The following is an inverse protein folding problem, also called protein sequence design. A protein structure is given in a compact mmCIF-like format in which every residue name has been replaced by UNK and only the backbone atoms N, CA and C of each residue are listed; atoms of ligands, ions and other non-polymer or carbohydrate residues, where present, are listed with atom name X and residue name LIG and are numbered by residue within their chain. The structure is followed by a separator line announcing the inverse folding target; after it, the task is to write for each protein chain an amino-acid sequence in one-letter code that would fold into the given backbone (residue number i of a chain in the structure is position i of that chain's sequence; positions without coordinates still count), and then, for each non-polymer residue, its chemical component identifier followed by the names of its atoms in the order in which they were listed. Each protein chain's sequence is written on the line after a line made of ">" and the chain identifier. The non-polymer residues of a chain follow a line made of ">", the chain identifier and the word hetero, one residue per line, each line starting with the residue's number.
data_IF_281133459183
#
_entry.id   IF_281133459183
#
_cell.length_a   1.000
_cell.length_b   1.000
_cell.length_c   1.000
_cell.angle_alpha   90.00
_cell.angle_beta   90.00
_cell.angle_gamma   90.00
#
_symmetry.space_group_name_H-M   'P 1'
#
loop_
_entity.id
_entity.type
_entity.pdbx_description
1 polymer ?
#
# COMPACT_ATOMS: atom_id res chain seq x y z
N UNK A 1 -8.12 23.08 -10.35
CA UNK A 1 -7.81 23.96 -9.71
C UNK A 1 -8.54 23.79 -8.15
N UNK A 2 -8.01 24.00 -7.07
CA UNK A 2 -8.97 23.74 -6.07
C UNK A 2 -9.89 24.87 -6.12
N UNK A 3 -11.24 24.98 -5.37
CA UNK A 3 -12.02 25.83 -5.51
C UNK A 3 -12.41 26.11 -3.77
N UNK A 4 -13.63 27.07 -3.90
CA UNK A 4 -13.74 27.40 -2.24
C UNK A 4 -15.10 26.48 -1.76
N UNK A 5 -15.40 26.07 -2.96
CA UNK A 5 -16.19 24.60 -2.78
C UNK A 5 -15.44 23.52 -2.28
N UNK A 6 -14.78 23.57 -2.79
CA UNK A 6 -14.11 22.49 -2.05
C UNK A 6 -13.08 22.72 -1.03
N UNK A 7 -13.23 23.39 0.09
CA UNK A 7 -12.77 24.33 1.16
C UNK A 7 -14.12 23.54 1.87
N UNK A 8 -14.91 24.11 1.71
CA UNK A 8 -16.39 24.12 2.18
C UNK A 8 -16.53 22.29 2.12
N UNK A 9 -17.26 21.89 1.74
CA UNK A 9 -17.16 20.51 1.74
C UNK A 9 -15.98 19.65 1.96
N UNK A 10 -14.97 20.28 2.01
CA UNK A 10 -13.71 19.26 3.17
C UNK A 10 -13.63 20.01 4.62
N UNK A 11 -13.78 20.74 5.04
CA UNK A 11 -14.46 20.90 6.30
C UNK A 11 -15.74 20.24 6.62
N UNK A 12 -16.81 20.36 6.44
CA UNK A 12 -17.71 19.50 6.49
C UNK A 12 -17.93 18.56 6.59
N UNK A 13 -16.63 17.30 5.77
CA UNK A 13 -16.53 16.19 5.77
C UNK A 13 -15.67 15.68 7.35
N UNK A 14 -14.52 16.54 7.45
CA UNK A 14 -13.93 16.41 8.42
C UNK A 14 -14.34 16.38 9.37
N UNK A 15 -15.05 17.30 9.70
CA UNK A 15 -15.96 17.41 11.11
C UNK A 15 -16.74 16.83 12.06
N UNK A 16 -17.45 16.16 10.24
CA UNK A 16 -18.34 14.39 10.45
C UNK A 16 -17.51 13.63 10.66
N UNK A 17 -16.06 13.30 9.86
CA UNK A 17 -15.63 11.81 10.44
C UNK A 17 -14.95 12.17 11.44
N UNK A 18 -14.01 13.30 11.98
CA UNK A 18 -13.61 13.89 13.32
C UNK A 18 -14.39 13.39 14.80
N UNK A 19 -15.83 14.08 14.58
CA UNK A 19 -16.96 13.74 15.35
C UNK A 19 -17.44 12.35 15.29
N UNK A 20 -17.58 11.96 14.98
CA UNK A 20 -17.74 10.30 14.84
C UNK A 20 -16.63 9.00 15.74
N UNK A 21 -15.43 9.31 14.71
CA UNK A 21 -14.34 9.02 15.58
C UNK A 21 -14.13 9.20 16.64
N UNK A 22 -13.78 10.64 17.49
CA UNK A 22 -14.30 10.74 18.98
C UNK A 22 -14.86 9.96 19.59
N UNK A 23 -16.22 10.04 18.84
CA UNK A 23 -17.45 9.25 20.03
C UNK A 23 -17.07 7.56 19.70
N UNK A 24 -17.02 7.21 18.59
CA UNK A 24 -16.51 5.81 18.58
C UNK A 24 -14.99 5.35 19.14
N UNK A 25 -13.96 6.27 19.71
CA UNK A 25 -12.89 5.84 20.32
C UNK A 25 -13.51 6.20 22.22
N UNK A 26 -14.39 6.94 22.58
CA UNK A 26 -14.74 6.85 23.87
C UNK A 26 -15.74 5.90 24.30
N UNK A 27 -16.37 5.22 23.15
CA UNK A 27 -17.33 4.15 23.44
C UNK A 27 -16.41 3.39 23.68
N UNK A 28 -15.49 2.77 22.98
CA UNK A 28 -14.58 1.70 23.45
C UNK A 28 -13.77 1.86 23.82
N UNK A 29 -13.30 2.70 24.59
CA UNK A 29 -12.37 2.86 25.83
C UNK A 29 -13.39 2.34 27.20
N UNK A 30 -14.87 3.14 27.35
CA UNK A 30 -15.53 2.34 28.10
C UNK A 30 -15.73 1.01 28.17
N UNK A 31 -15.49 0.39 26.90
CA UNK A 31 -15.69 -1.07 26.99
C UNK A 31 -13.80 -1.52 27.04
N UNK A 32 -13.20 -1.01 28.02
CA UNK A 32 -11.90 -1.51 28.40
C UNK A 32 -10.78 -1.53 27.18
N UNK A 33 -10.86 -1.45 25.94
CA UNK A 33 -10.01 -1.19 24.96
C UNK A 33 -9.15 -0.49 25.25
N UNK A 34 -8.08 -0.57 25.54
CA UNK A 34 -6.59 0.71 25.80
C UNK A 34 -6.17 1.20 24.68
N UNK A 35 -6.48 0.33 23.71
CA UNK A 35 -5.58 0.50 22.51
C UNK A 35 -6.51 1.68 21.67
N UNK A 36 -7.71 2.18 21.74
CA UNK A 36 -8.65 2.49 20.98
C UNK A 36 -7.99 4.42 21.90
N UNK A 37 -7.08 4.57 22.66
CA UNK A 37 -6.75 5.73 23.03
C UNK A 37 -5.85 6.53 21.47
N UNK A 38 -5.08 5.70 20.60
CA UNK A 38 -4.17 5.78 19.47
C UNK A 38 -5.20 5.91 18.63
N UNK A 39 -6.93 5.50 18.46
CA UNK A 39 -7.86 5.64 17.40
C UNK A 39 -7.80 6.97 16.60
N UNK A 40 -8.11 8.16 17.68
CA UNK A 40 -8.58 9.18 17.01
C UNK A 40 -7.18 9.71 16.78
N UNK A 41 -6.40 10.18 17.44
CA UNK A 41 -4.96 10.36 17.55
C UNK A 41 -4.52 10.27 15.78
N UNK A 42 -4.83 9.10 15.15
CA UNK A 42 -4.56 8.56 13.87
C UNK A 42 -4.92 8.75 12.68
N UNK A 43 -6.59 8.90 13.67
CA UNK A 43 -7.77 9.39 12.46
C UNK A 43 -7.57 10.60 12.28
N UNK A 44 -7.60 11.60 13.26
CA UNK A 44 -7.10 13.23 13.23
C UNK A 44 -5.96 13.46 11.92
N UNK A 45 -4.39 12.69 12.14
CA UNK A 45 -3.60 12.83 11.11
C UNK A 45 -3.73 12.35 10.10
N UNK A 46 -4.93 11.22 9.08
CA UNK A 46 -4.98 11.25 8.02
C UNK A 46 -5.88 12.29 7.91
N UNK A 47 -6.70 12.49 8.25
CA UNK A 47 -8.02 13.72 8.01
C UNK A 47 -6.70 14.77 7.63
N UNK A 48 -5.79 15.06 8.33
CA UNK A 48 -4.69 16.58 8.17
C UNK A 48 -4.02 16.09 6.91
N UNK A 49 -3.18 14.98 6.66
CA UNK A 49 -2.77 14.06 5.96
C UNK A 49 -3.72 14.38 4.64
N UNK A 50 -4.94 13.85 4.27
CA UNK A 50 -5.33 14.41 3.37
C UNK A 50 -5.61 16.07 2.52
N UNK A 51 -6.30 16.45 3.72
CA UNK A 51 -5.92 18.26 3.39
C UNK A 51 -4.39 18.17 2.73
N UNK A 52 -3.72 18.58 3.42
CA UNK A 52 -1.92 18.46 3.18
C UNK A 52 -1.86 18.31 2.02
N UNK A 53 -2.23 16.69 1.71
CA UNK A 53 -2.46 16.26 0.09
C UNK A 53 -3.13 17.06 -0.97
N UNK A 54 -3.67 16.96 -0.31
CA UNK A 54 -4.82 18.02 -1.47
C UNK A 54 -4.27 19.71 -1.98
N UNK A 55 -3.97 20.34 -1.11
CA UNK A 55 -2.95 21.76 -1.02
C UNK A 55 -1.67 21.78 -1.89
N UNK A 56 -0.83 20.73 -1.55
CA UNK A 56 0.30 20.25 -2.00
C UNK A 56 -0.31 20.13 -4.10
N UNK A 57 -1.09 19.00 -4.26
CA UNK A 57 -0.99 18.71 -5.68
C UNK A 57 -1.64 19.85 -6.13
N UNK A 58 -2.83 20.96 -5.79
CA UNK A 58 -3.32 22.01 -5.80
C UNK A 58 -2.94 23.14 -6.08
N UNK A 59 -2.38 23.65 -4.64
CA UNK A 59 -1.31 24.46 -5.28
C UNK A 59 0.24 24.92 -5.88
N UNK A 60 1.07 23.54 -5.07
CA UNK A 60 2.26 23.63 -5.75
C UNK A 60 2.64 22.84 -6.47
N UNK A 61 1.97 21.83 -6.92
CA UNK A 61 1.67 20.79 -8.19
C UNK A 61 1.14 21.56 -9.20
N UNK A 62 0.31 22.29 -9.13
CA UNK A 62 -0.64 22.99 -10.10
C UNK A 62 -1.28 21.72 -10.73
N UNK A 63 -1.19 20.13 -10.44
CA UNK A 63 -1.78 19.09 -10.75
C UNK A 63 -1.53 18.03 -10.67
N UNK A 64 -1.03 16.58 -11.60
CA UNK A 64 -0.70 15.56 -11.35
C UNK A 64 -1.56 14.31 -11.15
N UNK A 65 -1.13 12.85 -10.78
CA UNK A 65 -1.86 11.97 -11.21
C UNK A 65 -3.30 11.90 -10.13
N UNK A 66 -3.23 12.62 -8.99
CA UNK A 66 -4.58 12.56 -8.07
C UNK A 66 -5.51 13.18 -8.69
N UNK A 67 -5.16 14.73 -9.12
CA UNK A 67 -6.36 15.10 -9.71
C UNK A 67 -6.55 15.21 -10.83
N UNK A 68 -5.65 14.23 -11.68
CA UNK A 68 -6.09 14.03 -13.02
C UNK A 68 -7.35 12.51 -13.25
N UNK A 69 -6.83 11.58 -11.94
CA UNK A 69 -8.28 10.65 -11.81
C UNK A 69 -9.39 11.31 -10.86
N UNK A 70 -9.34 11.91 -10.30
CA UNK A 70 -10.43 13.12 -9.56
C UNK A 70 -11.24 12.88 -10.78
N UNK A 71 -10.60 14.04 -11.85
CA UNK A 71 -11.60 14.94 -13.11
C UNK A 71 -12.22 13.64 -13.94
N UNK A 72 -11.15 12.37 -13.75
CA UNK A 72 -11.68 11.23 -14.44
C UNK A 72 -13.08 10.67 -13.88
N UNK A 73 -12.30 10.63 -12.50
CA UNK A 73 -14.21 10.33 -11.64
C UNK A 73 -15.22 11.23 -11.67
N UNK A 74 -14.87 12.63 -11.46
CA UNK A 74 -15.82 13.59 -11.46
C UNK A 74 -16.93 13.58 -12.68
N UNK A 75 -15.65 13.24 -14.22
CA UNK A 75 -16.68 12.87 -15.50
C UNK A 75 -17.54 11.67 -15.59
N UNK A 76 -16.57 10.91 -14.85
CA UNK A 76 -17.88 9.22 -15.05
C UNK A 76 -19.33 9.71 -13.83
N UNK A 77 -19.07 10.09 -12.69
CA UNK A 77 -20.25 11.18 -12.24
C UNK A 77 -21.46 12.09 -12.48
N UNK A 78 -21.06 13.06 -13.27
CA UNK A 78 -21.67 13.51 -14.06
C UNK A 78 -22.04 13.12 -15.33
N UNK A 79 -21.65 11.94 -15.93
CA UNK A 79 -22.17 11.19 -16.97
C UNK A 79 -23.27 10.56 -16.01
N UNK A 80 -23.15 9.53 -14.96
CA UNK A 80 -23.86 8.67 -14.29
C UNK A 80 -25.38 9.78 -14.09
N UNK A 81 -25.40 10.41 -14.09
CA UNK A 81 -26.59 11.86 -13.86
C UNK A 81 -27.04 12.52 -15.30
N UNK A 82 -26.03 12.60 -16.26
CA UNK A 82 -26.88 12.58 -17.38
C UNK A 82 -27.44 10.99 -18.25
N UNK A 83 -26.66 10.29 -18.39
CA UNK A 83 -26.73 8.91 -18.82
C UNK A 83 -26.21 7.50 -18.39
N UNK A 84 -26.86 7.36 -17.23
CA UNK A 84 -27.19 6.44 -16.19
C UNK A 84 -26.49 4.92 -16.70
N UNK A 85 -27.07 4.43 -17.87
CA UNK A 85 -27.29 3.53 -18.33
C UNK A 85 -25.81 2.96 -19.03
N UNK A 86 -25.34 3.95 -19.76
CA UNK A 86 -24.30 4.24 -20.34
C UNK A 86 -23.21 4.41 -19.71
N UNK A 87 -23.50 5.36 -18.54
CA UNK A 87 -21.89 4.86 -17.41
C UNK A 87 -22.35 3.66 -16.63
N UNK A 88 -23.08 3.01 -16.26
CA UNK A 88 -23.08 1.61 -15.42
C UNK A 88 -22.23 0.35 -16.46
N UNK A 89 -22.51 0.25 -17.89
CA UNK A 89 -22.15 -0.23 -18.82
C UNK A 89 -20.32 0.15 -19.34
N UNK A 90 -19.90 1.12 -18.46
CA UNK A 90 -18.25 1.13 -18.98
C UNK A 90 -17.93 0.66 -17.94
N UNK A 91 -18.10 0.43 -16.29
CA UNK A 91 -17.53 -0.01 -16.14
C UNK A 91 -17.25 -2.01 -15.94
N UNK A 92 -17.87 -2.42 -16.32
CA UNK A 92 -17.16 -4.43 -17.10
C UNK A 92 -16.18 -3.75 -17.82
N UNK A 93 -16.01 -2.69 -18.78
CA UNK A 93 -14.81 -3.01 -19.51
C UNK A 93 -13.65 -2.30 -19.22
N UNK A 94 -12.64 -2.58 -20.02
CA UNK A 94 -11.32 -1.90 -19.98
C UNK A 94 -11.31 -0.72 -21.24
N UNK A 95 -10.54 0.65 -21.03
CA UNK A 95 -10.59 1.31 -22.21
C UNK A 95 -10.76 0.94 -23.67
N UNK A 96 -9.61 0.17 -23.92
CA UNK A 96 -9.26 -0.48 -25.32
C UNK A 96 -10.51 -1.21 -25.24
N UNK A 97 -11.08 -1.72 -24.82
CA UNK A 97 -12.34 -2.71 -24.94
C UNK A 97 -13.50 -1.92 -24.99
N UNK A 98 -14.21 -0.82 -25.08
CA UNK A 98 -15.24 0.12 -25.18
C UNK A 98 -15.91 -0.13 -26.19
N UNK A 99 -16.75 -0.43 -26.60
CA UNK A 99 -17.74 -0.80 -27.93
C UNK A 99 -17.82 0.01 -28.55
N UNK A 100 -17.97 0.91 -29.55
CA UNK A 100 -17.95 1.75 -30.40
C UNK A 100 -19.36 3.00 -30.25
N UNK A 101 -20.41 2.39 -29.20
CA UNK A 101 -21.25 3.25 -28.95
C UNK A 101 -21.04 4.16 -27.90
N UNK A 102 -19.57 3.39 -27.13
CA UNK A 102 -19.44 4.13 -25.51
C UNK A 102 -17.98 5.29 -25.70
N UNK A 103 -17.70 4.66 -27.10
CA UNK A 103 -16.03 5.62 -27.23
C UNK A 103 -16.23 6.65 -27.17
N UNK A 104 -17.48 7.37 -27.30
CA UNK A 104 -17.06 8.44 -27.41
C UNK A 104 -16.93 9.11 -25.41
N UNK A 105 -16.87 8.51 -24.65
CA UNK A 105 -16.60 8.82 -23.46
C UNK A 105 -15.23 9.01 -22.74
N UNK A 106 -14.38 8.31 -23.86
CA UNK A 106 -12.66 8.65 -23.85
C UNK A 106 -12.67 9.98 -23.67
N UNK A 107 -13.51 10.54 -24.79
CA UNK A 107 -13.48 12.06 -24.95
C UNK A 107 -13.84 13.38 -23.51
N UNK A 108 -14.96 12.71 -22.93
CA UNK A 108 -15.17 12.76 -21.79
C UNK A 108 -14.27 12.57 -20.12
N UNK A 109 -13.20 12.47 -20.61
CA UNK A 109 -12.56 11.53 -19.35
C UNK A 109 -11.10 12.27 -20.06
N UNK A 110 -10.81 12.74 -21.13
CA UNK A 110 -9.76 13.70 -21.44
C UNK A 110 -8.78 13.39 -21.88
N UNK A 111 -9.47 12.50 -22.62
CA UNK A 111 -8.43 11.68 -24.05
C UNK A 111 -7.85 9.95 -23.76
N UNK A 112 -7.11 9.44 -24.27
CA UNK A 112 -6.71 8.22 -24.31
C UNK A 112 -5.99 7.88 -22.65
N UNK A 113 -6.88 7.05 -21.64
CA UNK A 113 -6.09 6.45 -20.18
C UNK A 113 -5.18 5.42 -20.98
N UNK A 114 -4.44 4.91 -19.81
CA UNK A 114 -3.71 3.94 -19.36
C UNK A 114 -4.98 3.32 -18.70
N UNK A 115 -5.27 1.87 -19.13
CA UNK A 115 -6.12 0.84 -18.69
C UNK A 115 -5.80 0.89 -16.69
N UNK A 116 -4.87 1.11 -16.41
CA UNK A 116 -4.85 1.22 -14.56
C UNK A 116 -5.16 2.76 -14.52
N UNK A 117 -4.85 3.32 -15.23
CA UNK A 117 -5.65 4.80 -15.11
C UNK A 117 -7.21 4.70 -14.73
N UNK A 118 -7.61 4.39 -15.85
CA UNK A 118 -9.12 3.83 -16.09
C UNK A 118 -9.89 3.39 -15.01
N UNK A 119 -9.09 2.49 -14.77
CA UNK A 119 -9.60 1.55 -13.22
C UNK A 119 -9.83 1.98 -12.11
N UNK A 120 -8.33 3.59 -12.04
CA UNK A 120 -8.32 4.21 -10.85
C UNK A 120 -9.35 5.51 -11.06
N UNK A 121 -9.94 5.75 -11.94
CA UNK A 121 -10.87 6.65 -12.35
C UNK A 121 -12.37 6.03 -11.98
N UNK A 122 -12.61 5.03 -12.70
CA UNK A 122 -13.84 3.91 -11.73
C UNK A 122 -14.04 4.33 -10.05
N UNK A 123 -13.13 3.80 -9.84
CA UNK A 123 -12.55 3.45 -8.10
C UNK A 123 -13.11 4.93 -7.13
N UNK A 124 -12.69 6.43 -8.48
CA UNK A 124 -12.41 7.39 -7.85
C UNK A 124 -13.80 8.07 -7.81
N UNK A 125 -14.30 7.95 -8.83
CA UNK A 125 -15.62 8.23 -8.93
C UNK A 125 -16.85 7.55 -8.01
N UNK A 126 -16.38 6.77 -6.67
CA UNK A 126 -17.62 6.25 -5.85
C UNK A 126 -17.17 7.43 -4.87
N UNK A 127 -16.07 7.90 -4.69
CA UNK A 127 -15.56 8.91 -3.89
C UNK A 127 -16.24 10.03 -4.15
N UNK A 128 -15.67 10.25 -5.59
CA UNK A 128 -16.46 12.11 -5.78
C UNK A 128 -18.31 11.93 -6.00
N UNK A 129 -18.63 10.82 -5.87
CA UNK A 129 -19.89 10.50 -5.87
C UNK A 129 -20.44 11.57 -4.50
N UNK A 130 -19.49 10.44 -3.24
CA UNK A 130 -19.79 10.61 -2.37
C UNK A 130 -19.31 12.00 -1.47
N UNK A 131 -18.19 12.54 -1.97
CA UNK A 131 -17.49 13.79 -1.57
C UNK A 131 -17.80 14.84 -2.84
N UNK A 132 -19.20 14.32 -3.10
CA UNK A 132 -19.98 15.53 -4.02
C UNK A 132 -19.18 16.53 -5.26
N UNK A 133 -18.21 15.75 -5.95
CA UNK A 133 -17.51 16.31 -6.76
C UNK A 133 -16.44 16.89 -6.01
N UNK A 134 -16.08 17.19 -4.71
CA UNK A 134 -15.75 18.07 -4.44
C UNK A 134 -13.91 17.41 -3.97
N UNK A 135 -13.14 17.71 -4.51
CA UNK A 135 -11.25 16.77 -4.57
C UNK A 135 -11.00 16.55 -3.10
N UNK A 136 -11.25 17.62 -2.70
CA UNK A 136 -10.78 17.58 -0.97
C UNK A 136 -12.02 17.01 0.17
N UNK A 137 -12.93 17.06 -0.52
CA UNK A 137 -14.34 16.19 0.18
C UNK A 137 -13.83 14.53 -0.18
N UNK A 138 -13.77 14.22 -1.58
CA UNK A 138 -13.24 12.67 -2.39
C UNK A 138 -12.07 12.08 -1.38
N UNK A 139 -11.07 13.01 -1.48
CA UNK A 139 -9.95 12.82 -0.52
C UNK A 139 -9.69 12.43 0.86
N UNK A 140 -10.84 13.17 1.81
CA UNK A 140 -10.78 13.09 2.76
C UNK A 140 -11.80 11.87 3.02
N UNK A 141 -12.68 11.24 2.30
CA UNK A 141 -13.91 9.95 2.66
C UNK A 141 -12.70 8.97 2.13
N UNK A 142 -11.67 8.97 1.27
CA UNK A 142 -10.91 8.01 0.53
C UNK A 142 -9.38 7.75 1.90
N UNK A 143 -9.60 9.09 2.38
CA UNK A 143 -8.40 8.95 3.72
C UNK A 143 -8.99 8.14 4.86
N UNK A 144 -10.75 8.69 5.40
CA UNK A 144 -11.08 7.71 6.05
C UNK A 144 -10.85 6.05 5.64
N UNK A 145 -10.94 5.78 4.65
CA UNK A 145 -11.07 4.09 4.06
C UNK A 145 -9.49 3.77 4.40
N UNK A 146 -8.93 5.08 4.14
CA UNK A 146 -7.31 4.30 4.13
C UNK A 146 -6.80 4.21 6.18
N UNK A 147 -7.58 4.86 6.46
CA UNK A 147 -7.12 4.96 8.05
C UNK A 147 -8.02 3.67 8.67
N UNK A 148 -9.36 3.65 7.92
CA UNK A 148 -9.83 2.09 8.56
C UNK A 148 -9.27 1.12 8.14
N UNK A 149 -8.77 0.84 7.34
CA UNK A 149 -7.58 0.01 6.44
C UNK A 149 -6.17 -0.17 7.65
N UNK A 150 -5.89 0.88 7.64
CA UNK A 150 -4.45 0.62 8.99
C UNK A 150 -4.48 0.68 10.23
N UNK A 151 -5.43 1.10 10.59
CA UNK A 151 -6.42 0.95 12.35
C UNK A 151 -6.75 -0.75 12.01
N UNK A 152 -7.40 -1.14 11.16
CA UNK A 152 -7.16 -2.73 11.22
C UNK A 152 -6.26 -3.38 11.02
N UNK A 153 -5.08 -3.06 10.33
CA UNK A 153 -3.63 -3.53 9.92
C UNK A 153 -3.01 -3.99 11.68
N UNK A 154 -2.81 -2.97 12.18
CA UNK A 154 -2.84 -2.54 13.40
C UNK A 154 -3.55 -3.43 14.52
N UNK A 155 -4.94 -3.81 14.72
CA UNK A 155 -5.13 -4.30 14.74
C UNK A 155 -5.07 -5.93 14.98
N UNK A 156 -4.84 -6.36 13.89
CA UNK A 156 -4.88 -8.01 13.37
C UNK A 156 -3.56 -8.43 14.07
N UNK A 157 -2.15 -7.34 13.53
CA UNK A 157 -1.51 -7.66 14.09
C UNK A 157 -0.71 -8.02 15.59
N UNK A 158 -1.55 -7.00 16.46
CA UNK A 158 -1.35 -6.63 17.90
C UNK A 158 -2.19 -8.17 18.03
N UNK A 159 -3.51 -8.18 17.86
CA UNK A 159 -4.01 -9.48 18.56
C UNK A 159 -3.15 -10.68 18.01
N UNK A 160 -2.82 -10.76 16.66
CA UNK A 160 -1.89 -11.86 16.38
C UNK A 160 -0.84 -12.42 17.07
N UNK A 161 -0.13 -11.43 17.69
CA UNK A 161 1.13 -11.15 18.17
C UNK A 161 1.01 -11.68 19.82
N UNK A 162 -0.17 -11.19 20.46
CA UNK A 162 -0.61 -11.37 21.88
C UNK A 162 -1.13 -12.71 22.02
N UNK A 163 -1.84 -13.14 20.86
CA UNK A 163 -2.40 -14.61 20.90
C UNK A 163 -0.90 -15.89 20.85
N UNK A 164 -0.14 -15.02 20.29
CA UNK A 164 1.51 -15.77 20.24
C UNK A 164 2.22 -15.20 21.62
N UNK A 165 1.74 -14.95 22.50
CA UNK A 165 2.50 -14.23 23.52
C UNK A 165 3.55 -13.17 23.24
N UNK A 166 3.46 -12.27 22.16
CA UNK A 166 4.85 -11.78 21.94
C UNK A 166 4.08 -9.94 22.90
N UNK A 167 4.22 -9.50 22.75
CA UNK A 167 4.45 -7.82 22.93
C UNK A 167 5.70 -7.01 22.67
N UNK A 168 4.84 -6.40 21.23
CA UNK A 168 5.75 -5.73 20.96
C UNK A 168 5.69 -4.15 21.32
N UNK A 169 6.28 -3.33 22.09
CA UNK A 169 6.40 -2.15 22.55
C UNK A 169 6.01 -1.12 21.87
N UNK A 170 5.25 -0.39 21.33
CA UNK A 170 5.47 1.25 20.53
C UNK A 170 5.03 0.52 19.23
N UNK A 171 4.28 -0.49 18.85
CA UNK A 171 3.27 -1.16 17.63
C UNK A 171 2.30 -0.58 17.27
N UNK A 172 1.83 0.44 18.28
CA UNK A 172 1.06 2.25 17.19
C UNK A 172 1.67 2.85 16.23
N UNK A 173 3.17 3.11 16.44
CA UNK A 173 3.89 3.84 15.55
C UNK A 173 3.25 2.79 14.06
N UNK A 174 3.13 1.80 13.77
CA UNK A 174 2.36 2.12 12.39
C UNK A 174 1.27 2.66 12.14
N UNK A 175 0.95 3.40 13.09
CA UNK A 175 -0.22 4.20 12.72
C UNK A 175 0.02 5.37 12.57
N UNK A 176 1.14 6.30 12.54
CA UNK A 176 1.60 6.95 12.32
C UNK A 176 2.81 7.25 11.28
N UNK A 177 3.04 6.43 10.23
CA UNK A 177 3.91 6.53 9.41
C UNK A 177 3.95 7.61 8.48
N UNK A 178 4.61 8.72 8.41
CA UNK A 178 4.69 9.75 7.46
C UNK A 178 4.62 9.74 5.96
N UNK A 179 5.13 8.98 5.74
CA UNK A 179 4.71 9.09 4.21
C UNK A 179 3.32 7.99 3.85
N UNK A 180 2.74 7.24 4.33
CA UNK A 180 1.65 6.74 4.24
C UNK A 180 0.42 7.74 4.43
N UNK A 181 0.67 8.76 5.76
CA UNK A 181 0.01 9.55 6.23
C UNK A 181 -0.28 10.43 5.26
N UNK A 182 0.93 10.95 4.08
CA UNK A 182 0.66 12.00 3.06
C UNK A 182 0.09 11.08 2.11
N UNK A 183 0.84 9.98 1.24
CA UNK A 183 0.61 9.24 0.37
C UNK A 183 -0.50 8.39 -0.24
N UNK A 184 -1.10 7.97 1.26
CA UNK A 184 -2.02 7.04 1.50
C UNK A 184 -3.08 7.70 1.31
N UNK A 185 -3.83 9.11 1.58
CA UNK A 185 -5.07 9.66 1.65
C UNK A 185 -5.40 10.49 0.67
N UNK A 186 -4.52 10.25 -0.47
CA UNK A 186 -4.68 11.19 -1.74
C UNK A 186 -5.90 10.27 -2.89
N UNK A 187 -6.35 10.55 -3.48
CA UNK A 187 -6.72 9.66 -4.90
C UNK A 187 -5.62 9.40 -5.72
N UNK A 188 -5.14 8.53 -5.29
CA UNK A 188 -3.96 7.72 -6.01
C UNK A 188 -4.32 5.91 -5.80
N UNK A 189 -3.29 5.20 -6.84
CA UNK A 189 -3.74 4.06 -7.45
C UNK A 189 -2.55 3.40 -5.80
N UNK A 190 -1.78 3.97 -5.30
CA UNK A 190 -1.40 3.58 -3.96
C UNK A 190 -2.11 3.60 -3.13
N UNK A 191 -3.01 4.53 -2.73
CA UNK A 191 -4.30 4.67 -2.03
C UNK A 191 -5.26 3.06 -2.11
N UNK A 192 -5.13 2.67 -3.01
CA UNK A 192 -6.26 1.58 -3.47
C UNK A 192 -5.45 0.30 -3.08
N UNK A 193 -4.39 0.45 -3.28
CA UNK A 193 -3.43 -0.68 -3.57
C UNK A 193 -3.49 -0.95 -2.14
N UNK A 194 -2.99 0.22 -1.25
CA UNK A 194 -2.58 -0.06 -0.06
C UNK A 194 -4.24 -0.39 0.87
N UNK A 195 -5.04 -0.09 0.46
CA UNK A 195 -6.58 -0.51 0.84
C UNK A 195 -6.76 -2.17 1.31
N UNK A 196 -6.62 -2.35 -0.54
CA UNK A 196 -6.58 -3.46 -0.78
C UNK A 196 -5.47 -4.53 -0.32
N UNK A 197 -4.15 -4.80 -0.29
CA UNK A 197 -3.34 -5.17 0.50
C UNK A 197 -3.79 -5.39 1.55
N UNK A 198 -3.94 -4.48 2.15
CA UNK A 198 -4.33 -4.84 4.15
C UNK A 198 -5.29 -5.84 4.10
N UNK A 199 -6.62 -5.42 3.57
CA UNK A 199 -7.78 -5.79 3.16
C UNK A 199 -7.46 -7.18 3.15
N UNK A 200 -7.09 -7.83 1.95
CA UNK A 200 -6.46 -9.72 2.18
C UNK A 200 -5.18 -10.21 2.99
N UNK A 201 -4.53 -9.25 3.59
CA UNK A 201 -3.59 -9.34 4.88
C UNK A 201 -4.45 -9.79 6.00
N UNK A 202 -5.21 -8.79 5.76
CA UNK A 202 -6.48 -8.98 7.18
C UNK A 202 -6.89 -10.44 7.52
N UNK A 203 -7.34 -10.73 6.33
CA UNK A 203 -8.90 -11.73 6.19
C UNK A 203 -7.63 -12.76 6.29
N UNK A 204 -6.31 -12.93 5.64
CA UNK A 204 -5.53 -14.53 5.77
C UNK A 204 -5.26 -14.71 7.06
N UNK A 205 -4.56 -13.65 7.40
CA UNK A 205 -4.26 -13.31 9.06
C UNK A 205 -5.05 -14.46 9.95
N UNK A 206 -6.41 -13.33 9.78
CA UNK A 206 -7.47 -14.16 10.93
C UNK A 206 -8.17 -15.33 10.52
N UNK A 207 -8.28 -15.75 9.01
CA UNK A 207 -8.13 -17.27 8.39
C UNK A 207 -7.76 -18.33 9.39
N UNK A 208 -6.55 -17.92 9.73
CA UNK A 208 -5.48 -18.75 10.23
C UNK A 208 -5.02 -18.37 11.87
N UNK A 209 -5.68 -17.58 12.34
CA UNK A 209 -6.07 -16.95 13.53
C UNK A 209 -7.31 -18.18 14.05
N UNK A 210 -6.69 -19.24 15.04
CA UNK A 210 -7.87 -20.05 16.00
C UNK A 210 -8.39 -19.57 16.57
N UNK A 211 -8.88 -18.85 17.18
CA UNK A 211 -9.89 -17.62 17.77
C UNK A 211 -10.71 -17.20 17.27
N UNK A 212 -10.31 -16.87 15.97
CA UNK A 212 -11.45 -16.36 14.82
C UNK A 212 -12.08 -17.65 14.50
N UNK A 213 -13.87 -17.43 15.02
CA UNK A 213 -14.44 -18.24 14.20
C UNK A 213 -15.64 -17.18 13.22
N UNK A 214 -15.62 -17.63 12.05
CA UNK A 214 -16.80 -17.19 10.89
C UNK A 214 -17.54 -17.84 10.64
N UNK A 215 -19.01 -18.08 10.21
CA UNK A 215 -19.73 -18.72 10.13
C UNK A 215 -19.49 -19.09 7.79
N UNK A 216 -19.81 -20.14 7.91
CA UNK A 216 -19.60 -20.49 6.41
C UNK A 216 -19.88 -19.58 5.37
N UNK A 217 -20.99 -18.84 5.73
CA UNK A 217 -21.55 -18.25 4.28
C UNK A 217 -21.03 -17.00 4.10
N UNK A 218 -20.38 -16.49 5.48
CA UNK A 218 -19.80 -14.92 5.55
C UNK A 218 -18.25 -15.55 5.19
N UNK A 219 -17.35 -16.45 5.56
CA UNK A 219 -16.13 -16.62 4.84
C UNK A 219 -15.88 -16.79 3.32
N UNK A 220 -17.34 -17.38 2.59
CA UNK A 220 -17.39 -17.62 1.37
C UNK A 220 -17.61 -16.06 0.89
N UNK A 221 -18.25 -15.56 1.29
CA UNK A 221 -18.52 -14.05 0.85
C UNK A 221 -17.38 -13.35 1.23
N UNK A 222 -16.34 -13.27 2.50
CA UNK A 222 -15.19 -12.60 2.45
C UNK A 222 -14.12 -13.16 1.45
N UNK A 223 -14.07 -14.91 1.09
CA UNK A 223 -13.46 -15.20 0.11
C UNK A 223 -13.79 -14.48 -1.68
N UNK A 224 -14.82 -14.21 -1.91
CA UNK A 224 -15.79 -13.76 -3.30
C UNK A 224 -14.60 -12.60 -3.13
N UNK A 225 -14.63 -11.15 -2.14
CA UNK A 225 -14.40 -9.92 -1.85
C UNK A 225 -13.00 -9.95 -2.15
N UNK A 226 -11.82 -11.20 -1.24
CA UNK A 226 -10.82 -10.86 -1.34
C UNK A 226 -10.52 -11.23 -2.91
N UNK A 227 -11.17 -12.36 -3.94
CA UNK A 227 -10.41 -12.71 -5.23
C UNK A 227 -10.87 -11.18 -6.01
N UNK A 228 -12.14 -10.65 -5.81
CA UNK A 228 -12.15 -9.53 -6.18
C UNK A 228 -11.50 -8.29 -6.37
N UNK A 229 -11.22 -8.02 -5.09
CA UNK A 229 -9.99 -6.90 -4.64
C UNK A 229 -8.45 -7.44 -4.71
N UNK A 230 -8.24 -8.51 -4.80
CA UNK A 230 -6.98 -9.28 -5.78
C UNK A 230 -6.81 -8.72 -7.17
N UNK A 231 -8.15 -9.14 -8.13
CA UNK A 231 -7.94 -8.61 -9.26
C UNK A 231 -7.87 -7.36 -9.27
N UNK A 232 -8.76 -6.21 -8.40
CA UNK A 232 -7.92 -5.07 -8.92
C UNK A 232 -6.79 -4.33 -8.30
N UNK A 233 -5.93 -4.92 -7.43
CA UNK A 233 -4.99 -5.12 -7.04
C UNK A 233 -3.93 -5.37 -8.44
N UNK A 234 -3.88 -6.48 -8.60
CA UNK A 234 -3.52 -6.74 -10.30
C UNK A 234 -3.61 -5.73 -11.41
N UNK A 235 -4.71 -5.44 -11.52
CA UNK A 235 -4.92 -4.68 -12.49
C UNK A 235 -4.21 -3.56 -12.17
N UNK A 236 -4.44 -2.60 -11.05
CA UNK A 236 -3.57 -1.40 -10.59
C UNK A 236 -2.23 -1.83 -10.73
N UNK A 237 -1.48 -2.39 -10.49
CA UNK A 237 0.00 -2.99 -9.67
C UNK A 237 0.24 -4.31 -9.93
N UNK A 238 0.19 -5.00 -10.68
CA UNK A 238 0.24 -6.35 -11.36
C UNK A 238 1.73 -6.97 -10.24
N UNK A 239 2.96 -6.12 -9.88
CA UNK A 239 4.13 -6.58 -9.37
C UNK A 239 3.89 -5.96 -7.81
N UNK A 240 3.03 -5.60 -7.53
CA UNK A 240 2.31 -5.58 -6.05
C UNK A 240 1.85 -6.54 -5.27
N UNK A 241 0.97 -7.08 -6.40
CA UNK A 241 0.17 -8.11 -6.21
C UNK A 241 1.31 -9.83 -5.97
N UNK A 242 2.05 -9.95 -7.33
CA UNK A 242 3.34 -11.15 -7.08
C UNK A 242 4.14 -10.97 -5.88
N UNK A 243 4.56 -9.84 -5.62
CA UNK A 243 5.52 -9.76 -3.89
C UNK A 243 4.52 -10.16 -2.99
N UNK A 244 3.62 -9.61 -3.12
CA UNK A 244 2.42 -10.05 -2.11
C UNK A 244 1.93 -11.09 -1.52
N UNK A 245 1.80 -11.74 -2.46
CA UNK A 245 0.61 -13.23 -2.35
C UNK A 245 1.98 -14.11 -2.48
N UNK A 246 3.32 -14.06 -2.76
CA UNK A 246 4.54 -14.83 -3.03
C UNK A 246 4.92 -14.57 -1.40
N UNK A 247 5.21 -13.69 -1.06
CA UNK A 247 5.39 -13.42 0.45
C UNK A 247 4.54 -13.85 1.66
N UNK A 248 3.01 -14.12 1.11
CA UNK A 248 1.86 -14.84 1.92
C UNK A 248 2.30 -16.27 1.84
N UNK A 249 2.46 -16.48 0.79
CA UNK A 249 2.46 -18.27 0.46
C UNK A 249 3.21 -18.99 1.52
N UNK A 250 4.69 -17.81 1.21
CA UNK A 250 6.05 -18.69 2.07
C UNK A 250 6.07 -18.81 3.08
N UNK A 251 4.94 -17.38 3.65
CA UNK A 251 5.41 -17.44 5.13
C UNK A 251 4.20 -17.97 5.94
N UNK A 252 3.33 -18.50 4.89
CA UNK A 252 2.16 -19.34 5.68
C UNK A 252 1.90 -20.45 5.23
N UNK A 253 3.36 -20.79 4.60
CA UNK A 253 3.32 -22.41 3.85
C UNK A 253 2.92 -23.39 4.80
N UNK A 254 3.57 -23.36 6.21
CA UNK A 254 3.24 -24.75 7.12
C UNK A 254 1.50 -24.65 7.35
N UNK A 255 0.54 -23.38 7.32
CA UNK A 255 -0.63 -23.46 8.04
C UNK A 255 -1.44 -23.60 6.70
N UNK A 256 -0.49 -23.32 5.56
CA UNK A 256 -1.69 -23.43 4.19
C UNK A 256 -1.36 -25.34 3.97
N UNK A 257 -0.51 -26.18 3.89
CA UNK A 257 -0.76 -27.52 3.32
C UNK A 257 -0.82 -28.24 5.10
N UNK A 258 -0.93 -27.49 5.89
CA UNK A 258 -1.30 -28.45 7.22
C UNK A 258 -0.22 -29.74 7.67
N UNK A 259 -0.22 -29.34 8.87
CA UNK A 259 1.02 -30.73 9.67
C UNK A 259 0.98 -31.75 9.51
N UNK A 260 -1.19 -32.25 8.96
CA UNK A 260 -1.08 -33.47 8.86
C UNK A 260 -1.02 -33.93 7.25
N UNK A 261 -0.63 -33.25 6.19
CA UNK A 261 -0.74 -33.64 4.76
C UNK A 261 1.20 -33.43 4.76
N UNK A 262 2.04 -33.13 5.66
CA UNK A 262 3.57 -33.43 6.06
C UNK A 262 3.02 -34.51 7.03
N UNK A 263 2.47 -35.40 7.67
CA UNK A 263 2.73 -36.44 8.62
C UNK A 263 3.17 -37.44 7.52
N UNK A 264 4.12 -38.57 8.51
CA UNK A 264 4.85 -39.93 7.98
C UNK A 264 3.74 -40.88 7.41
N UNK A 265 2.37 -40.97 7.34
CA UNK A 265 1.75 -42.15 6.86
C UNK A 265 1.69 -41.75 4.93
N UNK A 266 1.52 -41.08 4.62
CA UNK A 266 2.24 -40.89 3.17
C UNK A 266 2.85 -39.97 2.22
N UNK A 267 4.28 -40.13 2.98
CA UNK A 267 5.14 -39.75 2.25
C UNK A 267 5.18 -39.20 1.29
N UNK A 268 4.43 -39.78 -0.14
CA UNK A 268 4.21 -39.89 -1.38
C UNK A 268 3.51 -38.69 -1.99
N UNK A 269 2.47 -38.66 -1.60
CA UNK A 269 1.02 -37.80 -1.60
C UNK A 269 1.87 -35.84 -0.97
N UNK A 270 2.66 -35.56 0.55
CA UNK A 270 3.71 -34.80 0.86
C UNK A 270 4.01 -34.33 0.01
N UNK A 271 5.25 -34.91 -0.22
CA UNK A 271 6.05 -34.57 -1.82
C UNK A 271 5.10 -34.27 -3.19
N UNK A 272 3.89 -34.61 -3.61
CA UNK A 272 3.16 -34.19 -4.59
C UNK A 272 2.99 -32.81 -4.09
N UNK A 273 2.23 -32.51 -3.12
CA UNK A 273 1.64 -31.09 -2.94
C UNK A 273 2.64 -29.99 -2.38
N UNK A 274 4.28 -30.26 -2.10
CA UNK A 274 5.30 -29.50 -1.72
C UNK A 274 5.62 -29.28 -3.02
N UNK A 275 5.71 -30.71 -4.21
CA UNK A 275 5.91 -29.98 -5.69
C UNK A 275 4.99 -28.94 -6.49
N UNK A 276 3.93 -29.48 -6.22
CA UNK A 276 2.82 -28.69 -6.26
C UNK A 276 2.71 -27.02 -6.24
N UNK A 277 3.30 -26.71 -4.57
CA UNK A 277 3.01 -25.64 -4.29
C UNK A 277 4.32 -24.55 -4.85
N UNK A 278 6.07 -25.49 -4.92
CA UNK A 278 6.94 -25.03 -5.48
C UNK A 278 6.47 -24.69 -7.08
N UNK A 279 5.78 -25.22 -7.26
CA UNK A 279 5.26 -25.17 -9.26
C UNK A 279 4.66 -23.58 -9.06
N UNK A 280 3.18 -23.85 -8.05
CA UNK A 280 2.81 -22.09 -7.72
C UNK A 280 4.00 -21.11 -7.66
N UNK A 281 4.74 -21.25 -6.66
CA UNK A 281 5.76 -20.47 -6.11
C UNK A 281 6.77 -19.64 -7.64
N UNK A 282 6.81 -20.54 -8.39
CA UNK A 282 7.82 -20.69 -9.59
C UNK A 282 7.09 -19.78 -10.68
N UNK A 283 6.08 -20.43 -11.07
CA UNK A 283 4.71 -19.47 -11.65
C UNK A 283 4.64 -18.34 -11.21
N UNK A 284 3.98 -18.04 -10.31
CA UNK A 284 3.76 -16.53 -9.63
C UNK A 284 4.88 -15.66 -9.44
N UNK A 285 6.34 -16.22 -9.28
CA UNK A 285 7.54 -15.24 -9.23
C UNK A 285 7.51 -14.66 -10.69
N UNK A 286 7.47 -16.02 -11.61
CA UNK A 286 7.92 -15.59 -13.04
C UNK A 286 6.59 -14.75 -13.88
N UNK A 287 5.89 -14.56 -13.43
CA UNK A 287 4.68 -13.37 -13.60
C UNK A 287 4.86 -11.96 -13.00
N UNK A 288 5.34 -12.31 -11.81
CA UNK A 288 6.20 -11.29 -10.98
C UNK A 288 6.83 -10.85 -11.66
N UNK A 289 7.87 -11.32 -12.02
CA UNK A 289 8.92 -10.99 -12.88
C UNK A 289 9.06 -10.32 -14.48
N UNK A 290 8.37 -10.88 -14.65
CA UNK A 290 7.71 -10.42 -16.15
C UNK A 290 6.55 -9.16 -15.84
N UNK A 291 5.98 -8.70 -15.18
CA UNK A 291 5.07 -7.57 -14.99
C UNK A 291 6.51 -6.70 -14.54
N UNK A 292 7.10 -6.94 -13.59
CA UNK A 292 8.42 -6.20 -12.94
C UNK A 292 8.91 -5.20 -14.43
N UNK A 293 9.37 -6.15 -15.19
CA UNK A 293 10.19 -6.16 -16.03
C UNK A 293 9.76 -4.70 -17.13
N UNK A 294 8.61 -5.23 -17.31
CA UNK A 294 7.49 -4.16 -17.85
C UNK A 294 7.52 -2.40 -17.20
N UNK A 295 7.54 -2.59 -16.09
CA UNK A 295 7.29 -1.56 -15.22
C UNK A 295 8.68 -0.98 -15.43
N UNK A 296 9.77 -1.53 -15.17
CA UNK A 296 10.64 -0.63 -15.36
C UNK A 296 10.96 -0.26 -16.93
N UNK A 297 10.56 -1.22 -18.05
CA UNK A 297 10.61 -0.45 -19.11
C UNK A 297 9.92 1.05 -19.18
N UNK A 298 8.68 1.03 -18.98
CA UNK A 298 7.79 2.17 -18.65
C UNK A 298 8.65 2.89 -17.94
N UNK A 299 9.18 3.14 -16.40
CA UNK A 299 9.31 3.80 -15.61
C UNK A 299 11.18 4.36 -16.91
N UNK A 300 11.57 3.73 -17.20
CA UNK A 300 12.89 4.36 -17.78
C UNK A 300 12.59 5.14 -19.12
N UNK A 301 11.30 4.90 -19.59
CA UNK A 301 10.50 5.55 -21.23
C UNK A 301 10.00 7.34 -20.52
N UNK A 302 9.22 6.72 -19.34
CA UNK A 302 9.21 8.31 -18.40
C UNK A 302 10.61 9.15 -18.05
N UNK A 303 11.27 8.33 -17.27
CA UNK A 303 12.58 9.03 -16.98
C UNK A 303 13.04 9.61 -18.35
N UNK A 304 13.45 9.54 -18.99
CA UNK A 304 14.03 9.80 -20.19
C UNK A 304 13.27 10.44 -21.16
N UNK A 305 11.98 10.38 -21.13
CA UNK A 305 11.03 11.57 -21.87
C UNK A 305 11.18 12.95 -20.92
N UNK A 306 11.19 12.75 -19.05
CA UNK A 306 11.44 13.86 -19.02
C UNK A 306 12.81 14.50 -19.12
N UNK A 307 13.93 14.10 -19.31
CA UNK A 307 15.11 14.28 -19.83
C UNK A 307 15.19 14.60 -21.00
N UNK A 308 14.24 14.74 -22.03
CA UNK A 308 14.45 14.91 -23.26
C UNK A 308 13.74 15.98 -23.69
N UNK A 309 12.51 16.17 -22.96
CA UNK A 309 11.29 17.37 -22.50
C UNK A 309 12.52 18.28 -21.60
N UNK A 310 13.44 17.85 -21.07
CA UNK A 310 14.22 19.32 -20.14
C UNK A 310 15.06 20.14 -21.04
N UNK A 311 15.04 20.00 -22.17
CA UNK A 311 16.10 20.88 -23.29
C UNK A 311 15.26 22.40 -23.53
N UNK A 312 13.75 22.35 -23.01
CA UNK A 312 13.49 23.41 -23.47
C UNK A 312 12.72 24.68 -22.43
N UNK A 313 12.84 24.13 -21.06
CA UNK A 313 12.10 25.09 -19.80
C UNK A 313 12.75 24.97 -18.85
N UNK A 314 13.23 25.86 -18.17
CA UNK A 314 14.17 25.74 -16.90
C UNK A 314 13.85 26.31 -15.94
N UNK A 315 14.22 25.68 -14.78
CA UNK A 315 14.39 26.31 -13.14
C UNK A 315 12.84 26.65 -12.40
N UNK A 316 12.12 25.33 -12.76
CA UNK A 316 10.99 25.03 -11.27
C UNK A 316 11.24 23.54 -10.60
N UNK A 317 11.76 22.61 -11.54
CA UNK A 317 10.88 20.97 -10.59
C UNK A 317 12.58 20.72 -10.50
N UNK A 318 13.09 20.61 -9.14
CA UNK A 318 14.54 20.03 -8.75
C UNK A 318 14.92 18.92 -9.50
N UNK A 319 15.37 18.03 -9.88
CA UNK A 319 15.35 16.94 -10.08
C UNK A 319 15.66 15.73 -9.30
N UNK A 320 15.04 15.58 -8.35
CA UNK A 320 15.31 14.34 -7.24
C UNK A 320 15.36 13.24 -7.58
N UNK A 321 16.11 13.05 -8.94
CA UNK A 321 16.28 11.29 -9.77
C UNK A 321 18.09 10.85 -8.79
N UNK A 322 17.70 9.19 -8.96
CA UNK A 322 18.67 8.25 -8.56
C UNK A 322 19.14 7.36 -9.24
N UNK A 323 20.04 7.25 -9.60
CA UNK A 323 20.39 5.93 -10.43
C UNK A 323 21.12 4.69 -9.61
N UNK A 324 20.82 3.44 -9.90
CA UNK A 324 21.11 2.28 -9.68
C UNK A 324 22.53 1.76 -10.35
N UNK A 325 22.36 2.36 -11.56
CA UNK A 325 23.37 1.96 -12.76
C UNK A 325 23.04 0.61 -13.17
N UNK A 326 22.13 0.19 -13.65
CA UNK A 326 21.53 -0.97 -13.79
C UNK A 326 22.05 -0.96 -15.69
N UNK A 327 23.21 -1.81 -15.67
CA UNK A 327 23.23 -1.97 -17.31
C UNK A 327 22.37 -2.94 -18.39
N UNK A 328 22.28 -4.03 -18.04
CA UNK A 328 21.29 -5.66 -18.01
C UNK A 328 20.28 -5.46 -16.99
N UNK A 329 18.89 -5.18 -18.02
CA UNK A 329 17.48 -5.44 -17.12
C UNK A 329 16.95 -7.40 -17.59
N UNK A 330 18.32 -8.21 -17.04
CA UNK A 330 18.46 -9.69 -16.81
C UNK A 330 18.26 -9.67 -15.76
N UNK A 331 17.13 -10.59 -15.02
CA UNK A 331 17.42 -11.79 -14.19
C UNK A 331 18.77 -11.33 -12.91
N UNK A 332 20.27 -11.51 -13.43
CA UNK A 332 20.95 -11.68 -12.77
C UNK A 332 21.12 -9.97 -12.97
N UNK A 333 21.17 -9.23 -13.59
CA UNK A 333 21.83 -7.84 -13.81
C UNK A 333 20.73 -7.03 -12.53
N UNK A 334 19.49 -7.32 -12.28
CA UNK A 334 18.29 -6.68 -11.93
C UNK A 334 18.40 -7.48 -9.77
N UNK A 335 19.05 -8.76 -10.09
CA UNK A 335 19.86 -9.67 -8.73
C UNK A 335 20.20 -8.49 -7.92
N UNK A 336 21.71 -8.27 -8.72
CA UNK A 336 23.06 -7.98 -8.35
C UNK A 336 22.89 -6.66 -7.83
N UNK A 337 21.65 -5.37 -8.39
CA UNK A 337 21.38 -4.50 -7.71
C UNK A 337 20.38 -4.33 -6.57
N UNK A 338 19.78 -5.40 -6.55
CA UNK A 338 19.03 -5.81 -4.82
C UNK A 338 19.15 -5.56 -3.86
N UNK A 339 20.71 -5.18 -3.34
CA UNK A 339 21.21 -5.01 -2.29
C UNK A 339 21.23 -3.27 -2.55
N UNK A 340 21.40 -2.25 -3.15
CA UNK A 340 21.47 -1.28 -3.43
C UNK A 340 20.29 -0.64 -3.61
N UNK A 341 19.26 -1.11 -4.30
CA UNK A 341 17.83 -1.13 -4.69
C UNK A 341 16.97 -1.38 -3.44
N UNK A 342 17.11 -2.19 -2.12
CA UNK A 342 16.54 -2.43 -1.04
C UNK A 342 16.89 -1.03 0.31
N UNK A 343 18.69 -0.86 0.09
CA UNK A 343 19.33 0.75 0.63
C UNK A 343 18.16 1.90 0.35
N UNK A 344 18.34 2.19 -0.82
CA UNK A 344 17.40 3.33 -1.59
C UNK A 344 16.15 3.44 -1.39
N UNK A 345 15.27 2.37 -1.30
CA UNK A 345 13.99 2.15 -0.82
C UNK A 345 13.56 2.85 0.64
N UNK A 346 14.34 2.25 1.84
CA UNK A 346 14.16 2.06 2.88
C UNK A 346 14.58 3.77 3.58
N UNK A 347 15.80 3.95 3.04
CA UNK A 347 16.85 4.92 3.51
C UNK A 347 17.30 5.78 2.46
N UNK A 348 16.90 5.89 1.45
CA UNK A 348 16.99 6.97 0.93
C UNK A 348 15.40 8.04 1.13
N UNK A 349 16.11 9.38 0.22
CA UNK A 349 17.15 10.15 0.03
C UNK A 349 17.58 10.47 1.31
N UNK A 350 19.12 10.59 1.99
CA UNK A 350 20.02 10.58 2.57
C UNK A 350 20.15 12.44 2.61
N UNK A 351 20.06 12.63 4.06
CA UNK A 351 19.89 14.37 4.53
C UNK A 351 20.75 15.50 3.62
N UNK A 352 22.20 14.71 2.72
CA UNK A 352 22.37 15.58 2.07
C UNK A 352 22.26 15.30 0.38
N UNK A 353 21.05 14.46 0.11
CA UNK A 353 21.09 14.45 -1.24
C UNK A 353 19.39 15.17 -1.63
N UNK A 354 18.75 16.20 -0.26
CA UNK A 354 17.45 16.53 -0.81
C UNK A 354 17.56 17.80 -1.14
N UNK A 355 16.88 18.06 -2.50
CA UNK A 355 16.91 18.94 -3.28
C UNK A 355 15.69 19.99 -3.49
N UNK A 356 14.66 19.82 -2.25
CA UNK A 356 13.56 20.25 -2.18
C UNK A 356 12.51 20.19 -0.76
N UNK A 357 12.11 21.22 -0.43
CA UNK A 357 11.15 20.66 0.92
C UNK A 357 10.64 19.81 1.12
N UNK A 358 9.98 19.20 0.31
CA UNK A 358 8.98 17.84 0.31
C UNK A 358 9.97 16.56 0.79
N UNK A 359 10.87 16.76 -0.09
CA UNK A 359 12.11 15.98 -0.33
C UNK A 359 12.81 15.89 1.18
N UNK A 360 12.79 17.03 2.03
CA UNK A 360 13.46 16.65 3.47
C UNK A 360 12.27 15.78 4.34
N UNK A 361 11.10 15.96 4.07
CA UNK A 361 9.97 15.27 5.00
C UNK A 361 10.44 12.97 5.23
N UNK A 362 10.66 13.51 3.78
CA UNK A 362 11.08 12.13 2.99
C UNK A 362 12.27 11.32 3.80
N UNK A 363 13.57 12.44 3.84
CA UNK A 363 14.73 12.24 4.20
C UNK A 363 14.70 11.89 6.01
N UNK A 364 14.22 12.89 6.50
CA UNK A 364 13.78 12.69 7.80
C UNK A 364 13.26 11.23 8.41
N UNK A 365 12.08 10.88 7.55
CA UNK A 365 11.07 9.74 7.55
C UNK A 365 12.51 8.41 7.22
N UNK A 366 13.06 8.26 5.98
CA UNK A 366 14.08 7.50 5.78
C UNK A 366 15.31 7.47 6.48
N UNK A 367 15.82 8.46 7.07
CA UNK A 367 16.69 8.71 8.21
C UNK A 367 16.33 8.04 9.37
N UNK A 368 15.07 8.05 10.18
CA UNK A 368 14.34 7.56 11.19
C UNK A 368 14.79 5.82 11.14
N UNK A 369 13.84 5.58 10.26
CA UNK A 369 14.33 3.87 9.58
C UNK A 369 15.36 3.50 9.45
N UNK A 370 16.75 4.05 9.41
CA UNK A 370 17.71 3.28 9.22
C UNK A 370 18.91 3.74 10.64
N UNK A 371 18.39 4.68 11.32
CA UNK A 371 18.64 4.74 12.80
C UNK A 371 18.03 3.08 13.36
N UNK A 372 16.46 2.83 13.39
CA UNK A 372 16.16 1.70 14.03
C UNK A 372 16.80 0.10 12.97
N UNK A 373 16.86 0.09 11.84
CA UNK A 373 17.68 -0.70 11.20
C UNK A 373 19.18 -1.02 11.42
N UNK A 374 20.23 0.02 11.89
CA UNK A 374 21.45 -0.21 12.08
C UNK A 374 20.79 -0.51 13.73
N UNK A 375 20.43 -0.01 14.44
CA UNK A 375 19.73 -0.65 15.92
C UNK A 375 19.98 -1.86 15.87
N UNK A 376 18.65 -2.63 15.07
CA UNK A 376 18.42 -3.88 14.92
C UNK A 376 19.51 -4.69 14.93
N UNK A 377 20.20 -4.27 13.83
CA UNK A 377 21.58 -5.20 13.57
C UNK A 377 22.92 -5.14 14.05
N UNK A 378 22.65 -4.15 15.26
CA UNK A 378 24.26 -3.92 15.86
C UNK A 378 23.51 -5.03 16.99
N UNK A 379 22.08 -5.14 17.92
CA UNK A 379 21.54 -5.80 19.02
C UNK A 379 21.96 -7.30 18.81
N UNK A 380 20.83 -7.79 17.58
CA UNK A 380 20.86 -9.34 17.48
C UNK A 380 21.89 -9.96 16.18
N UNK A 381 22.60 -9.35 16.10
CA UNK A 381 23.91 -9.94 15.12
C UNK A 381 22.77 -10.94 14.33
N UNK A 382 23.58 -12.25 13.87
CA UNK A 382 22.63 -13.26 12.94
C UNK A 382 22.11 -14.49 13.87
N UNK A 383 20.97 -13.66 15.15
CA UNK A 383 20.29 -14.54 16.11
C UNK A 383 19.03 -14.50 15.04
N UNK A 384 18.82 -13.30 14.34
CA UNK A 384 17.80 -12.73 13.53
C UNK A 384 16.43 -13.89 13.18
N UNK A 385 17.26 -14.75 11.73
CA UNK A 385 16.72 -15.61 11.51
C UNK A 385 15.80 -16.72 12.06
N UNK A 386 16.59 -17.23 13.12
CA UNK A 386 15.73 -18.52 13.74
C UNK A 386 14.64 -18.05 14.40
N UNK A 387 14.53 -16.64 14.98
CA UNK A 387 13.62 -16.33 15.36
C UNK A 387 12.02 -16.23 14.71
N UNK A 388 12.52 -15.30 13.66
CA UNK A 388 11.04 -14.90 12.70
C UNK A 388 10.75 -16.10 12.28
N UNK A 389 11.66 -17.32 11.98
CA UNK A 389 10.62 -18.16 11.08
C UNK A 389 9.51 -18.84 12.50
N UNK A 390 9.73 -18.40 13.26
CA UNK A 390 8.46 -18.99 14.20
C UNK A 390 6.79 -18.35 14.40
N UNK A 391 7.04 -17.26 13.69
CA UNK A 391 5.79 -16.14 13.45
C UNK A 391 5.30 -16.13 12.03
N UNK A 392 4.44 -16.22 11.52
CA UNK A 392 3.86 -15.97 9.90
C UNK A 392 3.94 -14.48 9.10
N UNK A 393 3.21 -13.95 10.74
CA UNK A 393 3.63 -12.40 10.16
C UNK A 393 4.84 -11.53 10.24
N UNK A 394 5.77 -11.91 11.42
CA UNK A 394 7.06 -11.61 11.20
C UNK A 394 8.24 -12.00 10.04
N UNK A 395 7.71 -13.11 9.75
CA UNK A 395 8.54 -13.91 8.50
C UNK A 395 7.85 -13.18 7.31
N UNK A 396 6.66 -13.22 6.78
CA UNK A 396 6.04 -12.57 5.88
C UNK A 396 6.41 -10.82 5.92
N UNK A 397 6.21 -9.97 6.62
CA UNK A 397 7.06 -8.86 7.07
C UNK A 397 8.63 -8.23 5.91
N UNK A 398 9.44 -9.81 6.85
CA UNK A 398 10.63 -9.35 6.40
C UNK A 398 10.72 -9.83 4.83
N UNK A 399 10.26 -11.36 3.98
CA UNK A 399 9.81 -11.66 2.83
C UNK A 399 9.45 -10.46 2.24
N UNK A 400 8.42 -9.82 2.38
CA UNK A 400 7.93 -9.15 1.68
C UNK A 400 8.25 -7.27 1.54
N UNK A 401 8.99 -7.09 2.81
CA UNK A 401 9.55 -5.64 2.56
C UNK A 401 11.28 -6.05 1.82
N UNK A 402 11.56 -7.22 1.77
CA UNK A 402 12.52 -7.49 1.02
C UNK A 402 12.54 -7.58 -0.30
N UNK A 403 11.47 -7.92 -0.98
CA UNK A 403 11.40 -8.65 -2.51
C UNK A 403 10.45 -7.19 -2.80
N UNK A 404 9.72 -6.89 -2.46
CA UNK A 404 8.89 -5.36 -2.68
C UNK A 404 9.84 -4.39 -2.63
N UNK A 405 10.37 -4.15 -1.55
CA UNK A 405 11.39 -3.00 -1.45
C UNK A 405 12.28 -2.90 -2.69
N UNK A 406 13.33 -3.76 -3.05
CA UNK A 406 13.90 -4.32 -4.16
C UNK A 406 13.53 -3.71 -5.33
N UNK A 407 12.45 -4.14 -5.48
CA UNK A 407 11.52 -4.13 -6.90
C UNK A 407 11.18 -2.94 -6.98
N UNK A 408 10.62 -1.62 -5.96
CA UNK A 408 10.59 -0.13 -6.28
C UNK A 408 11.55 0.60 -6.35
N UNK A 409 13.06 0.31 -5.84
CA UNK A 409 13.86 0.70 -5.52
C UNK A 409 14.59 0.82 -6.78
N UNK A 410 14.23 -0.33 -7.83
CA UNK A 410 14.72 -0.72 -9.14
C UNK A 410 13.92 0.89 -10.20
N UNK A 411 12.72 0.29 -10.03
CA UNK A 411 11.67 0.78 -10.58
C UNK A 411 11.42 2.12 -10.80
N UNK A 412 11.71 2.71 -9.28
CA UNK A 412 11.49 4.56 -9.32
C UNK A 412 11.87 5.33 -9.71
N UNK A 413 13.39 5.29 -9.86
CA UNK A 413 14.43 6.23 -10.04
C UNK A 413 14.28 8.09 -9.83
N UNK A 414 13.25 8.17 -9.43
CA UNK A 414 12.34 9.25 -8.60
C UNK A 414 12.38 9.01 -6.97
N UNK A 415 13.06 10.33 -6.26
CA UNK A 415 12.75 9.52 -5.02
C UNK A 415 11.12 10.45 -4.52
N UNK A 416 10.38 11.63 -5.12
CA UNK A 416 9.08 11.32 -4.81
C UNK A 416 8.35 10.31 -5.49
N UNK A 417 8.65 9.74 -6.28
CA UNK A 417 7.60 7.98 -6.92
C UNK A 417 8.12 7.30 -5.63
N UNK A 418 9.81 6.97 -5.45
CA UNK A 418 9.94 6.20 -4.56
C UNK A 418 9.18 6.36 -3.19
N UNK A 419 9.05 7.90 -2.28
CA UNK A 419 8.34 7.30 -1.32
C UNK A 419 7.02 7.24 -1.19
N UNK A 420 6.24 7.39 -2.33
CA UNK A 420 4.67 7.20 -2.67
C UNK A 420 4.68 5.53 -2.91
N UNK A 421 5.40 4.79 -3.66
CA UNK A 421 5.71 3.62 -3.88
C UNK A 421 6.01 2.61 -2.64
N UNK A 422 6.81 2.82 -1.64
CA UNK A 422 7.09 2.34 -0.87
C UNK A 422 5.81 2.35 0.66
N UNK A 423 5.05 3.11 0.22
CA UNK A 423 3.79 2.96 0.96
C UNK A 423 3.05 1.77 1.93
N UNK A 424 3.51 0.93 0.70
CA UNK A 424 2.64 -1.09 0.68
C UNK A 424 3.39 -1.64 1.40
N UNK A 425 4.89 -1.49 1.55
CA UNK A 425 5.49 -2.36 2.47
C UNK A 425 6.08 -1.37 3.62
N UNK A 426 6.08 -0.13 4.03
CA UNK A 426 6.92 0.38 4.99
C UNK A 426 5.95 0.39 6.02
N UNK A 427 4.48 -0.27 6.34
CA UNK A 427 4.12 -0.79 7.84
C UNK A 427 5.08 -2.41 7.96
N UNK A 428 4.94 -2.89 7.50
CA UNK A 428 6.34 -3.93 7.15
C UNK A 428 7.15 -4.26 7.64
N UNK A 429 7.98 -2.87 7.15
CA UNK A 429 9.10 -3.20 7.81
C UNK A 429 9.39 -2.87 8.95
N UNK A 430 8.46 -1.17 9.03
CA UNK A 430 8.57 -0.98 10.64
C UNK A 430 7.86 -1.90 11.38
N UNK A 431 6.93 -3.08 11.17
CA UNK A 431 7.28 -4.46 12.14
C UNK A 431 7.95 -5.19 12.08
N UNK A 432 8.58 -5.46 11.26
CA UNK A 432 9.95 -5.68 11.17
C UNK A 432 11.41 -5.38 11.97
N UNK A 433 11.08 -4.09 11.96
CA UNK A 433 11.74 -3.57 13.01
C UNK A 433 11.75 -3.37 14.44
N UNK A 434 10.44 -3.34 14.76
CA UNK A 434 10.22 -3.04 15.96
C UNK A 434 10.12 -4.51 16.37
N UNK A 435 10.12 -5.50 15.67
CA UNK A 435 9.82 -7.25 16.13
C UNK A 435 10.67 -7.63 17.44
N UNK A 436 12.33 -6.49 17.51
CA UNK A 436 13.24 -6.80 18.39
C UNK A 436 12.84 -6.01 19.76
N UNK A 437 12.23 -5.08 19.99
CA UNK A 437 11.75 -4.64 20.78
C UNK A 437 11.36 -5.89 22.38
N UNK A 438 12.05 -6.08 23.49
CA UNK A 438 12.00 -7.25 24.23
C UNK A 438 10.52 -7.26 24.54
N UNK A 439 10.24 -8.63 24.93
CA UNK A 439 8.76 -8.72 25.78
C UNK A 439 8.97 -7.99 26.78
N UNK A 440 8.29 -6.95 27.87
CA UNK A 440 8.64 -7.08 29.10
C UNK A 440 8.63 -8.03 30.32
N UNK A 441 9.79 -8.50 30.74
CA UNK A 441 10.01 -9.38 31.61
C UNK A 441 9.31 -8.86 32.72
N UNK A 442 8.33 -9.92 32.48
CA UNK A 442 7.51 -9.23 34.40
C UNK A 442 8.25 -8.80 35.29
N UNK A 443 7.61 -7.73 35.22
CA UNK A 443 7.38 -7.33 36.76
C UNK A 443 6.81 -8.42 38.11
N UNK A 444 7.90 -9.20 38.39
CA UNK A 444 7.36 -10.26 39.54
C UNK A 444 7.48 -8.98 40.32
N UNK A 445 5.97 -8.34 40.81
CA UNK A 445 5.41 -7.91 42.13
C UNK A 445 5.96 -9.14 42.73
N UNK A 446 7.22 -8.62 43.52
CA UNK A 446 7.68 -8.98 45.11
C UNK A 446 6.73 -8.27 46.01
#
# INVERSE_FOLDING_TARGET
>A
MLTLFDGIIGLFYALIILGAGWIYKNNQLLKGYTNYRFYFPSLFVHVFGAIGFCLVYGLYYGGGDSYYYFRGGESLVNMFFMFPLDTLSVYPYNISDLPDNLKYITTWLGGENGEDAFLTMKLASIFCLLGLNSFIGASIILSFVSFLANWKLFKVINSSLLASNIIVPKLYYLLFIPSLLFWGTGILKDTFVFIFLVFIFNTIVNYFNPTYKVGKLKGILILIVCIIVGIFMLKLKAYVFYSFIVSLAISYYNRIIGVSALSASNKVFGYFINFCFIGLIVGLTTLGFQSFQSEILRAQEEALSIIQGFHSWHTVLGGSSYSLGITEYTFFGILSKTPLAFLVTYFGPFPWQVKSPIMLFTALESYIFFILFIRVVWKDRFGFISKYKRNNIFLFSIIFSLIFGSMIGVTSYNYGALARFKIQSLPFFLLWLLSFYKPEKNRRIG
#
